data_IF_488944445967
#
_entry.id   IF_488944445967
#
_cell.length_a   1.000
_cell.length_b   1.000
_cell.length_c   1.000
_cell.angle_alpha   90.00
_cell.angle_beta   90.00
_cell.angle_gamma   90.00
#
_symmetry.space_group_name_H-M   'P 1'
#
loop_
_entity.id
_entity.type
_entity.pdbx_description
1 polymer ?
#
# COMPACT_ATOMS: atom_id res chain seq x y z
N UNK A 1 3.61 -31.39 -9.23
CA UNK A 1 4.16 -30.67 -7.91
C UNK A 1 4.12 -29.32 -7.79
N UNK A 2 3.34 -27.98 -7.94
CA UNK A 2 4.20 -26.71 -7.51
C UNK A 2 3.00 -25.91 -7.49
N UNK A 3 2.28 -25.35 -6.52
CA UNK A 3 1.80 -24.88 -5.85
C UNK A 3 1.16 -23.55 -6.33
N UNK A 4 -0.02 -23.18 -6.34
CA UNK A 4 -1.39 -21.69 -6.57
C UNK A 4 -0.69 -21.05 -5.37
N UNK A 5 -0.36 -20.10 -5.19
CA UNK A 5 -1.08 -18.79 -4.26
C UNK A 5 -2.05 -18.81 -4.78
N UNK A 6 -2.96 -19.45 -3.92
CA UNK A 6 -4.51 -18.57 -4.25
C UNK A 6 -4.22 -17.29 -2.76
N UNK A 7 -4.45 -16.30 -3.57
CA UNK A 7 -4.89 -14.86 -2.81
C UNK A 7 -5.23 -13.81 -3.34
N UNK A 8 -6.47 -13.70 -3.45
CA UNK A 8 -6.93 -12.44 -4.14
C UNK A 8 -7.22 -11.33 -2.93
N UNK A 9 -5.85 -10.81 -2.66
CA UNK A 9 -5.71 -9.21 -2.28
C UNK A 9 -5.88 -8.33 -3.49
N UNK A 10 -6.77 -7.90 -2.95
CA UNK A 10 -6.78 -6.93 -4.29
C UNK A 10 -5.92 -5.72 -4.18
N UNK A 11 -5.08 -5.88 -4.49
CA UNK A 11 -3.56 -4.92 -4.54
C UNK A 11 -4.41 -3.51 -5.65
N UNK A 12 -4.39 -2.75 -5.38
CA UNK A 12 -5.02 -1.52 -5.99
C UNK A 12 -3.44 -0.71 -6.33
N UNK A 13 -2.85 -0.16 -7.40
CA UNK A 13 -1.97 1.14 -7.63
C UNK A 13 -2.85 2.37 -7.56
N UNK A 14 -2.54 3.28 -6.12
CA UNK A 14 -2.93 3.95 -5.89
C UNK A 14 -1.19 5.58 -5.97
N UNK A 15 -2.11 6.93 -6.57
CA UNK A 15 -1.38 7.76 -6.28
C UNK A 15 -0.48 8.26 -4.73
N UNK A 16 0.17 8.84 -4.29
CA UNK A 16 0.61 9.52 -3.13
C UNK A 16 -0.68 10.15 -2.21
N UNK A 17 -1.64 10.85 -3.09
CA UNK A 17 -2.80 11.60 -2.38
C UNK A 17 -3.53 10.44 -2.15
N UNK A 18 -3.90 9.40 -2.92
CA UNK A 18 -4.74 8.55 -2.75
C UNK A 18 -4.30 6.74 -1.46
N UNK A 19 -2.67 6.75 -1.67
CA UNK A 19 -2.84 5.58 -0.92
C UNK A 19 -2.02 6.48 0.95
N UNK A 20 -2.26 7.60 0.71
CA UNK A 20 -1.80 8.38 2.01
C UNK A 20 -3.46 8.19 2.89
N UNK A 21 -4.22 8.59 2.01
CA UNK A 21 -6.01 8.10 2.93
C UNK A 21 -6.36 7.17 2.81
N UNK A 22 -5.65 6.33 2.29
CA UNK A 22 -6.31 4.54 2.27
C UNK A 22 -5.49 4.16 3.28
N UNK A 23 -4.09 4.02 3.18
CA UNK A 23 -3.18 3.99 4.83
C UNK A 23 -3.47 4.59 6.05
N UNK A 24 -3.72 5.86 5.94
CA UNK A 24 -3.99 6.65 6.98
C UNK A 24 -2.69 7.31 7.42
N UNK A 25 -1.53 7.36 6.83
CA UNK A 25 -0.21 7.49 7.18
C UNK A 25 0.21 8.82 6.47
N UNK A 26 1.15 9.63 7.69
CA UNK A 26 1.72 10.30 7.04
C UNK A 26 2.62 10.93 6.22
N UNK A 27 2.78 12.00 5.31
CA UNK A 27 3.87 12.41 4.38
C UNK A 27 5.11 11.54 4.79
N UNK A 28 6.01 11.44 6.03
CA UNK A 28 6.87 11.03 6.87
C UNK A 28 6.89 9.49 7.00
N UNK A 29 5.59 8.67 7.07
CA UNK A 29 5.79 7.63 7.48
C UNK A 29 5.85 7.07 6.10
N UNK A 30 4.96 7.18 5.02
CA UNK A 30 5.06 6.61 3.68
C UNK A 30 6.52 6.77 3.10
N UNK A 31 7.31 7.89 3.37
CA UNK A 31 8.82 7.82 3.07
C UNK A 31 9.34 6.81 3.52
N UNK A 32 9.22 6.51 5.02
CA UNK A 32 9.96 5.26 5.87
C UNK A 32 9.46 4.14 4.77
N UNK A 33 8.09 3.88 4.97
CA UNK A 33 7.91 2.81 4.17
C UNK A 33 8.44 2.68 2.51
N UNK A 34 8.51 3.50 2.02
CA UNK A 34 9.02 3.17 0.70
C UNK A 34 11.04 3.19 0.73
N UNK A 35 11.60 3.86 2.10
CA UNK A 35 12.91 3.57 2.05
C UNK A 35 12.94 2.57 2.79
N UNK A 36 12.06 1.67 3.29
CA UNK A 36 12.34 0.26 4.10
C UNK A 36 12.28 -0.85 2.96
N UNK A 37 11.58 0.10 2.27
CA UNK A 37 11.36 -1.50 0.87
C UNK A 37 10.27 -1.96 1.18
N UNK A 38 9.56 -1.56 2.51
CA UNK A 38 8.13 -2.24 2.73
C UNK A 38 6.83 -2.12 1.97
N UNK A 39 7.28 -0.82 0.89
CA UNK A 39 6.48 -0.70 -0.07
C UNK A 39 6.56 -0.39 -1.42
N UNK A 40 5.38 -1.68 -1.98
CA UNK A 40 6.03 -1.41 -3.74
C UNK A 40 5.21 -0.26 -4.42
N UNK A 41 6.13 0.64 -5.01
CA UNK A 41 5.79 1.79 -5.71
C UNK A 41 6.38 1.19 -7.36
N UNK A 42 5.62 1.73 -8.24
CA UNK A 42 5.97 2.46 -9.49
C UNK A 42 6.00 3.91 -9.89
N UNK A 43 7.16 4.03 -10.86
CA UNK A 43 6.71 5.30 -11.23
C UNK A 43 6.09 5.19 -12.84
N UNK A 44 4.91 5.78 -13.04
CA UNK A 44 4.53 6.24 -14.43
C UNK A 44 4.57 7.69 -14.92
N UNK A 45 5.46 7.50 -15.94
CA UNK A 45 5.81 9.11 -16.29
C UNK A 45 6.60 10.27 -15.25
N UNK A 46 5.69 11.17 -14.52
CA UNK A 46 5.70 11.73 -14.10
C UNK A 46 4.96 11.54 -12.33
N UNK A 47 4.28 10.59 -12.26
CA UNK A 47 3.38 10.24 -10.95
C UNK A 47 4.08 9.32 -10.66
N UNK A 48 3.83 8.93 -8.88
CA UNK A 48 4.51 8.00 -8.35
C UNK A 48 2.73 6.93 -8.01
N UNK A 49 3.46 6.05 -7.97
CA UNK A 49 1.91 5.06 -7.66
C UNK A 49 2.43 4.07 -6.56
N UNK A 50 1.90 3.60 -5.71
CA UNK A 50 1.92 2.52 -4.51
C UNK A 50 1.20 1.44 -4.64
N UNK A 51 1.21 0.30 -5.39
CA UNK A 51 0.40 -0.48 -4.28
C UNK A 51 -0.18 -0.88 -3.33
N UNK A 52 -0.91 -0.82 -2.92
CA UNK A 52 -1.91 -0.58 -1.98
C UNK A 52 -2.83 -2.33 -1.73
N UNK A 53 -1.95 -3.21 -0.93
CA UNK A 53 -3.12 -4.15 -0.44
C UNK A 53 -4.37 -3.95 0.56
N UNK A 54 -5.43 -3.45 -0.37
CA UNK A 54 -6.62 -3.30 0.23
C UNK A 54 -7.38 -4.18 1.41
N UNK A 55 -6.47 -4.64 2.46
CA UNK A 55 -6.94 -5.39 3.62
C UNK A 55 -7.89 -4.11 4.74
N UNK A 56 -9.18 -3.94 4.16
CA UNK A 56 -10.28 -3.37 5.28
C UNK A 56 -9.90 -3.99 6.70
N UNK A 57 -9.09 -4.04 7.17
CA UNK A 57 -9.47 -4.80 8.36
C UNK A 57 -8.98 -3.27 9.40
N UNK A 58 -10.38 -2.39 9.24
CA UNK A 58 -10.44 -1.93 10.51
C UNK A 58 -11.05 -2.18 11.99
N UNK A 59 -9.02 -2.54 12.41
CA UNK A 59 -9.38 -2.49 13.90
C UNK A 59 -9.70 -1.44 14.51
N UNK A 60 -10.85 -1.12 14.17
CA UNK A 60 -11.52 -0.35 15.96
C UNK A 60 -11.05 -1.30 16.64
N UNK A 61 -9.84 -0.51 18.09
CA UNK A 61 -9.88 -0.83 19.28
C UNK A 61 -8.66 -0.51 19.70
N UNK A 62 -8.25 0.53 20.31
CA UNK A 62 -7.76 0.72 21.76
C UNK A 62 -8.45 1.29 22.91
N UNK A 63 -9.17 0.87 23.68
CA UNK A 63 -9.80 2.38 24.89
C UNK A 63 -8.97 3.17 25.27
#
# INVERSE_FOLDING_TARGET
MATLPTESADQVWLTSKEAKKVLKVSDCHLMHLRLEGKLQFRKEGNRYFYLIALNTHSDKELT
#
